data_IF_351232969527
#
_entry.id   IF_351232969527
#
_cell.length_a   1.000
_cell.length_b   1.000
_cell.length_c   1.000
_cell.angle_alpha   90.00
_cell.angle_beta   90.00
_cell.angle_gamma   90.00
#
_symmetry.space_group_name_H-M   'P 1'
#
loop_
_entity.id
_entity.type
_entity.pdbx_description
1 polymer ?
#
# COMPACT_ATOMS: atom_id res chain seq x y z
N UNK A 1 -20.98 -23.98 46.18
CA UNK A 1 -20.58 -22.46 45.34
C UNK A 1 -20.52 -22.83 44.24
N UNK A 2 -21.68 -22.56 43.19
CA UNK A 2 -21.33 -22.44 41.81
C UNK A 2 -21.02 -21.75 41.20
N UNK A 3 -19.77 -21.34 40.59
CA UNK A 3 -18.99 -19.94 39.63
C UNK A 3 -20.08 -19.93 38.70
N UNK A 4 -20.35 -19.08 38.20
CA UNK A 4 -21.39 -18.59 37.53
C UNK A 4 -20.27 -17.92 36.47
N UNK A 5 -20.38 -18.95 35.08
CA UNK A 5 -19.84 -18.71 34.17
C UNK A 5 -20.62 -17.98 32.92
N UNK A 6 -20.38 -16.89 32.90
CA UNK A 6 -20.90 -16.40 31.74
C UNK A 6 -20.31 -16.16 30.49
N UNK A 7 -20.34 -16.76 29.63
CA UNK A 7 -19.59 -16.74 28.76
C UNK A 7 -19.91 -15.42 27.62
N UNK A 8 -18.81 -14.33 28.14
CA UNK A 8 -18.87 -13.19 27.08
C UNK A 8 -19.04 -13.27 25.88
N UNK A 9 -20.02 -12.74 25.20
CA UNK A 9 -20.29 -13.38 23.81
C UNK A 9 -19.19 -11.69 23.18
N UNK A 10 -17.97 -13.23 22.76
CA UNK A 10 -17.29 -12.11 22.16
C UNK A 10 -18.04 -12.66 20.76
N UNK A 11 -18.45 -11.61 20.16
CA UNK A 11 -19.08 -10.84 18.95
C UNK A 11 -17.16 -11.01 18.10
N UNK A 12 -17.83 -12.08 16.95
CA UNK A 12 -16.46 -11.74 16.22
C UNK A 12 -15.98 -10.20 15.78
N UNK A 13 -15.81 -9.47 16.06
CA UNK A 13 -15.15 -8.02 15.95
C UNK A 13 -14.41 -9.01 14.36
N UNK A 14 -15.35 -8.42 13.34
CA UNK A 14 -14.44 -8.55 12.25
C UNK A 14 -13.06 -7.56 12.41
N UNK A 15 -12.19 -8.09 13.00
CA UNK A 15 -10.93 -7.44 12.68
C UNK A 15 -10.66 -7.86 11.16
N UNK A 16 -10.95 -6.64 11.13
CA UNK A 16 -10.90 -6.08 9.59
C UNK A 16 -9.38 -6.48 9.42
N UNK A 17 -9.17 -8.03 8.18
CA UNK A 17 -8.09 -8.41 8.18
C UNK A 17 -7.24 -7.95 7.94
N UNK A 18 -6.36 -7.11 7.85
CA UNK A 18 -5.01 -6.16 7.24
C UNK A 18 -4.68 -6.42 6.04
N UNK A 19 -5.69 -6.18 5.46
CA UNK A 19 -5.70 -6.90 4.45
C UNK A 19 -4.34 -6.47 3.35
N UNK A 20 -3.28 -6.90 3.72
CA UNK A 20 -1.94 -6.53 3.79
C UNK A 20 -1.18 -6.40 2.21
N UNK A 21 -0.13 -6.67 1.84
CA UNK A 21 0.57 -6.07 1.05
C UNK A 21 0.20 -6.67 -0.22
N UNK A 22 -0.52 -7.73 -0.64
CA UNK A 22 -1.25 -8.75 -1.69
C UNK A 22 -2.88 -8.16 -1.68
N UNK A 23 -3.38 -7.20 -0.97
CA UNK A 23 -4.30 -6.79 -1.38
C UNK A 23 -4.15 -5.32 -2.01
N UNK A 24 -3.64 -5.03 -1.22
CA UNK A 24 -2.45 -3.15 -1.77
C UNK A 24 -2.45 -3.30 -3.55
N UNK A 25 -1.75 -4.97 -3.72
CA UNK A 25 -1.17 -4.95 -5.10
C UNK A 25 -2.43 -4.55 -5.99
N UNK A 26 -3.85 -5.52 -5.30
CA UNK A 26 -4.84 -5.69 -6.53
C UNK A 26 -5.60 -4.59 -7.00
N UNK A 27 -5.37 -3.93 -5.77
CA UNK A 27 -6.03 -2.27 -6.01
C UNK A 27 -5.41 -1.39 -6.17
N UNK A 28 -4.33 -1.30 -6.24
CA UNK A 28 -2.67 -0.69 -6.97
C UNK A 28 -3.59 -0.80 -8.54
N UNK A 29 -3.31 -2.07 -8.76
CA UNK A 29 -3.32 -2.53 -10.51
C UNK A 29 -5.01 -1.97 -10.79
N UNK A 30 -6.17 -2.13 -10.34
CA UNK A 30 -7.31 -1.14 -10.75
C UNK A 30 -6.98 0.06 -10.91
N UNK A 31 -6.47 0.49 -10.46
CA UNK A 31 -5.94 2.40 -10.12
C UNK A 31 -5.05 2.41 -11.79
N UNK A 32 -4.24 1.38 -11.69
CA UNK A 32 -3.08 1.39 -12.60
C UNK A 32 -3.75 0.76 -14.45
N UNK A 33 -4.32 1.98 -14.96
CA UNK A 33 -4.62 2.29 -16.90
C UNK A 33 -3.59 1.88 -17.32
N UNK A 34 -3.80 1.44 -18.58
CA UNK A 34 -2.66 1.07 -19.43
C UNK A 34 -1.94 1.89 -19.75
N UNK A 35 -2.55 3.29 -19.85
CA UNK A 35 -1.85 4.36 -20.23
C UNK A 35 -0.68 4.23 -19.24
N UNK A 36 -1.17 4.56 -17.99
CA UNK A 36 -0.21 4.63 -17.23
C UNK A 36 0.74 4.29 -16.62
N UNK A 37 0.28 2.06 -16.67
CA UNK A 37 1.54 1.60 -16.98
C UNK A 37 2.52 1.26 -18.18
N UNK A 38 2.28 2.02 -19.55
CA UNK A 38 2.88 2.06 -20.06
C UNK A 38 4.06 2.96 -20.28
N UNK A 39 3.36 4.53 -19.45
CA UNK A 39 4.36 5.30 -19.08
C UNK A 39 5.45 4.90 -17.95
N UNK A 40 4.90 4.27 -16.76
CA UNK A 40 5.95 3.68 -16.00
C UNK A 40 6.86 3.05 -16.81
N UNK A 41 6.47 2.08 -17.45
CA UNK A 41 7.10 1.19 -18.36
C UNK A 41 8.36 1.50 -19.05
N UNK A 42 8.01 2.71 -19.89
CA UNK A 42 9.27 4.00 -20.72
C UNK A 42 9.81 4.64 -19.26
N UNK A 43 9.33 5.02 -18.32
CA UNK A 43 9.99 5.83 -17.39
C UNK A 43 11.46 5.06 -16.64
N UNK A 44 10.60 3.41 -16.38
CA UNK A 44 11.61 3.06 -15.91
C UNK A 44 12.24 2.38 -16.46
N UNK A 45 12.73 3.03 -18.38
CA UNK A 45 13.18 2.07 -19.21
C UNK A 45 13.43 0.83 -19.38
N UNK A 46 11.73 0.06 -19.25
CA UNK A 46 11.75 -1.49 -19.40
C UNK A 46 12.07 -1.62 -20.73
N UNK A 47 12.81 -2.63 -20.72
CA UNK A 47 12.67 -3.06 -22.81
C UNK A 47 11.31 -3.22 -23.19
N UNK A 48 11.81 -2.70 -24.97
CA UNK A 48 10.27 -2.66 -25.81
C UNK A 48 9.42 -3.82 -25.49
N UNK A 49 10.02 -4.95 -25.48
CA UNK A 49 9.18 -5.91 -25.16
C UNK A 49 7.95 -6.18 -24.64
N UNK A 50 8.76 -5.98 -23.05
CA UNK A 50 7.85 -5.49 -22.10
C UNK A 50 6.59 -4.79 -22.00
N UNK A 51 7.22 -3.67 -22.74
CA UNK A 51 6.15 -2.40 -22.98
C UNK A 51 4.74 -2.44 -23.75
N UNK A 52 5.36 -4.12 -24.95
CA UNK A 52 5.01 -4.72 -26.01
C UNK A 52 3.72 -5.33 -25.12
N UNK A 53 4.23 -6.44 -24.07
CA UNK A 53 3.72 -7.31 -23.40
C UNK A 53 2.51 -6.55 -22.32
N UNK A 54 2.43 -5.11 -21.99
CA UNK A 54 1.99 -4.62 -20.89
C UNK A 54 0.96 -4.32 -21.52
N UNK A 55 1.04 -3.86 -22.84
CA UNK A 55 0.21 -3.17 -24.06
C UNK A 55 -0.98 -4.00 -24.24
N UNK A 56 -0.56 -5.36 -24.55
CA UNK A 56 -1.46 -6.22 -24.87
C UNK A 56 -2.17 -6.97 -23.65
N UNK A 57 -1.30 -6.93 -22.63
CA UNK A 57 -2.18 -8.05 -21.31
C UNK A 57 -3.39 -7.50 -21.09
N UNK A 58 -3.93 -8.29 -20.63
CA UNK A 58 -5.27 -8.00 -20.01
C UNK A 58 -5.68 -7.50 -18.52
N UNK A 59 -4.70 -8.11 -17.99
CA UNK A 59 -4.09 -7.42 -16.45
C UNK A 59 -3.04 -6.74 -16.49
N UNK A 60 -2.74 -5.88 -17.26
CA UNK A 60 -1.22 -4.70 -17.49
C UNK A 60 -0.78 -4.18 -16.38
N UNK A 61 -2.10 -3.62 -14.94
CA UNK A 61 -1.71 -3.07 -13.78
C UNK A 61 -0.85 -4.51 -12.92
N UNK A 62 -1.43 -5.49 -12.77
CA UNK A 62 -0.48 -6.74 -11.85
C UNK A 62 0.83 -7.04 -12.60
N UNK A 63 0.14 -7.28 -13.98
CA UNK A 63 1.65 -7.51 -14.63
C UNK A 63 3.10 -5.94 -14.10
N UNK A 64 2.88 -5.01 -14.40
CA UNK A 64 3.50 -3.91 -14.25
C UNK A 64 4.19 -4.07 -12.31
N UNK A 65 3.15 -4.13 -11.45
CA UNK A 65 3.59 -4.42 -10.01
C UNK A 65 4.46 -5.37 -9.65
N UNK A 66 4.53 -6.90 -10.75
CA UNK A 66 5.20 -7.94 -10.43
C UNK A 66 6.03 -7.47 -10.91
N UNK A 67 6.86 -6.44 -12.17
CA UNK A 67 7.78 -6.56 -12.18
C UNK A 67 8.83 -5.04 -11.81
N UNK A 68 7.84 -4.17 -10.90
CA UNK A 68 8.14 -3.45 -10.10
C UNK A 68 8.67 -4.13 -8.69
N UNK A 69 8.28 -5.57 -8.28
CA UNK A 69 8.34 -5.98 -7.30
C UNK A 69 9.92 -6.95 -7.75
N UNK A 70 9.96 -7.59 -8.89
CA UNK A 70 11.54 -7.92 -9.07
C UNK A 70 12.08 -7.22 -9.18
N UNK A 71 12.27 -5.56 -9.76
CA UNK A 71 13.62 -4.95 -9.62
C UNK A 71 13.42 -4.04 -8.46
N UNK A 72 13.13 -4.79 -7.08
CA UNK A 72 12.96 -3.64 -5.82
C UNK A 72 12.47 -2.29 -5.99
N UNK A 73 11.63 -1.67 -7.31
CA UNK A 73 11.37 -0.34 -6.94
C UNK A 73 9.82 -0.39 -6.32
N UNK A 74 9.06 -1.92 -5.65
CA UNK A 74 8.09 -2.09 -4.78
C UNK A 74 8.65 -2.96 -3.71
N UNK A 75 8.42 -2.45 -2.67
CA UNK A 75 8.55 -3.14 -1.35
C UNK A 75 7.43 -3.03 -0.60
N UNK A 76 6.92 -4.21 -0.03
CA UNK A 76 5.80 -4.23 1.15
C UNK A 76 5.89 -3.44 2.16
N UNK A 77 7.30 -2.83 2.63
CA UNK A 77 7.75 -2.01 3.44
C UNK A 77 8.61 -0.33 2.66
N UNK A 78 8.03 -0.45 1.51
CA UNK A 78 8.60 0.70 0.55
C UNK A 78 7.93 0.92 -0.72
N UNK A 79 7.01 2.15 -0.49
CA UNK A 79 6.43 2.21 -2.40
C UNK A 79 6.80 3.43 -2.58
N UNK A 80 8.09 4.10 -2.24
CA UNK A 80 8.40 5.61 -2.33
C UNK A 80 9.04 5.48 -3.75
N UNK A 81 9.66 4.67 -4.63
CA UNK A 81 9.95 4.56 -5.85
C UNK A 81 9.03 4.48 -6.97
N UNK A 82 7.70 3.75 -6.54
CA UNK A 82 6.16 4.21 -7.23
C UNK A 82 6.04 5.60 -6.90
N UNK A 83 5.55 5.83 -5.94
CA UNK A 83 5.28 7.31 -5.87
C UNK A 83 5.70 8.84 -6.61
N UNK A 84 7.29 8.65 -6.71
CA UNK A 84 8.32 9.19 -6.81
C UNK A 84 7.87 9.24 -8.93
N UNK A 85 7.58 8.00 -9.52
CA UNK A 85 7.64 8.06 -10.60
C UNK A 85 6.44 8.23 -11.19
N UNK A 86 5.02 8.33 -10.39
CA UNK A 86 4.26 8.98 -10.21
C UNK A 86 4.29 10.23 -10.56
N UNK A 87 4.78 11.10 -9.01
CA UNK A 87 5.31 11.87 -9.21
C UNK A 87 5.84 13.38 -10.38
N UNK A 88 7.00 12.29 -10.78
CA UNK A 88 7.58 12.79 -12.11
C UNK A 88 6.74 12.91 -12.74
N UNK A 89 5.86 12.05 -13.04
CA UNK A 89 5.12 12.23 -14.61
C UNK A 89 4.14 12.82 -14.50
N UNK A 90 3.92 13.76 -13.25
CA UNK A 90 2.60 14.84 -13.23
C UNK A 90 1.39 14.36 -13.05
N UNK A 91 1.59 12.97 -12.58
CA UNK A 91 0.24 11.61 -12.17
C UNK A 91 -0.15 12.40 -10.39
N UNK A 92 0.10 13.43 -9.75
CA UNK A 92 -0.37 13.38 -8.43
C UNK A 92 -1.51 13.05 -7.76
N UNK A 93 -2.85 12.86 -9.15
CA UNK A 93 -3.80 12.27 -8.36
C UNK A 93 -3.83 10.47 -8.02
N UNK A 94 -2.98 9.87 -9.37
CA UNK A 94 -2.81 8.70 -8.86
C UNK A 94 -1.67 8.44 -7.78
N UNK A 95 -0.63 8.98 -7.30
CA UNK A 95 -0.24 9.25 -6.51
C UNK A 95 -0.63 9.09 -5.24
N UNK A 96 -1.98 10.01 -4.92
CA UNK A 96 -2.20 10.49 -3.98
C UNK A 96 -2.89 8.95 -3.43
N UNK A 97 -3.90 8.61 -4.43
CA UNK A 97 -4.84 7.38 -4.49
C UNK A 97 -4.03 6.39 -4.37
N UNK A 98 -2.80 6.00 -4.68
CA UNK A 98 -1.18 4.67 -4.31
C UNK A 98 -1.64 5.20 -3.25
N UNK A 99 -1.03 6.22 -2.42
CA UNK A 99 -1.05 6.37 -0.95
C UNK A 99 -1.55 5.91 -0.13
N UNK A 100 -3.14 6.52 -0.23
CA UNK A 100 -4.51 6.07 0.43
C UNK A 100 -4.44 4.95 0.35
N UNK A 101 -4.71 4.24 -0.49
CA UNK A 101 -5.08 2.99 -0.56
C UNK A 101 -3.52 2.12 0.16
N UNK A 102 -1.84 2.09 0.31
CA UNK A 102 -1.20 1.79 0.43
C UNK A 102 -1.48 1.64 2.53
N UNK A 103 -1.71 3.13 2.59
CA UNK A 103 -2.19 3.47 4.08
C UNK A 103 -3.52 2.60 4.88
N UNK A 104 -4.53 2.50 3.69
CA UNK A 104 -5.88 1.71 4.30
C UNK A 104 -5.19 0.36 4.30
N UNK A 105 -4.46 -0.55 3.58
CA UNK A 105 -4.66 -1.67 3.55
C UNK A 105 -3.05 -2.49 4.21
N UNK A 106 -1.95 -1.48 4.64
CA UNK A 106 -0.93 -2.23 5.29
C UNK A 106 -0.93 -1.05 6.94
N UNK A 107 -1.70 -0.29 6.71
CA UNK A 107 -1.57 0.59 8.13
C UNK A 107 -0.36 1.34 8.59
N UNK A 108 0.41 1.89 7.20
CA UNK A 108 1.76 2.39 6.94
C UNK A 108 1.67 3.65 6.46
N UNK A 109 1.81 4.81 7.20
CA UNK A 109 2.11 5.83 6.89
C UNK A 109 3.19 6.33 5.53
N UNK A 110 2.91 7.03 4.45
CA UNK A 110 3.72 7.34 3.51
C UNK A 110 4.21 9.26 3.76
N UNK A 111 5.01 9.48 4.68
CA UNK A 111 5.44 10.62 4.71
C UNK A 111 5.93 11.41 3.41
N UNK A 112 5.50 12.65 2.75
CA UNK A 112 5.84 13.31 1.71
C UNK A 112 7.56 13.49 1.44
N UNK A 113 8.08 13.42 2.83
CA UNK A 113 9.65 13.28 3.27
C UNK A 113 10.17 12.23 2.01
N UNK A 114 9.78 11.12 1.92
CA UNK A 114 10.18 9.53 1.49
C UNK A 114 10.55 8.76 2.69
N UNK A 115 9.67 9.04 3.52
CA UNK A 115 9.83 7.74 4.67
C UNK A 115 8.37 7.32 4.75
N UNK A 116 8.25 5.52 4.31
CA UNK A 116 6.58 4.88 4.98
C UNK A 116 7.16 4.36 6.43
N UNK A 117 6.56 4.34 6.83
CA UNK A 117 7.46 4.24 8.27
C UNK A 117 5.73 3.30 8.75
N UNK A 118 5.94 1.86 9.59
CA UNK A 118 4.88 1.15 9.97
C UNK A 118 4.72 1.96 11.23
N UNK A 119 2.63 2.21 11.53
CA UNK A 119 1.78 2.87 12.68
C UNK A 119 2.51 2.43 14.07
N UNK A 120 3.96 2.52 14.85
CA UNK A 120 3.94 2.57 15.72
C UNK A 120 2.81 3.25 16.39
N UNK A 121 1.77 1.85 16.88
CA UNK A 121 0.74 2.66 18.11
C UNK A 121 1.43 3.18 19.14
N UNK A 122 1.52 4.76 19.12
CA UNK A 122 1.99 5.17 20.46
C UNK A 122 0.92 4.71 21.38
N UNK A 123 2.10 3.56 22.47
CA UNK A 123 1.82 3.66 23.50
C UNK A 123 1.06 4.68 24.66
N UNK A 124 -0.45 5.23 24.96
CA UNK A 124 -0.58 6.32 25.46
C UNK A 124 -0.45 5.91 26.71
N UNK A 125 1.19 6.64 27.74
CA UNK A 125 1.50 6.87 28.87
C UNK A 125 0.54 8.08 28.59
N UNK A 126 -0.17 9.04 29.29
CA UNK A 126 -0.57 9.73 29.99
C UNK A 126 -1.29 9.15 31.13
N UNK A 127 -0.36 9.52 32.48
CA UNK A 127 -0.59 9.83 33.45
C UNK A 127 -0.05 11.30 34.12
N UNK A 128 -0.54 11.88 34.07
CA UNK A 128 -1.06 13.11 34.55
C UNK A 128 -0.87 13.33 36.33
N UNK A 129 0.12 14.27 36.78
CA UNK A 129 0.63 15.19 37.57
C UNK A 129 0.09 13.99 39.04
N UNK A 130 0.85 14.62 40.05
CA UNK A 130 0.38 14.43 41.64
C UNK A 130 1.54 15.11 42.58
N UNK A 131 1.33 16.47 43.31
CA UNK A 131 1.83 17.17 43.90
C UNK A 131 2.06 16.87 45.12
N UNK A 132 3.44 16.28 46.29
CA UNK A 132 3.44 16.57 47.39
C UNK A 132 4.61 17.55 47.73
#
# INVERSE_FOLDING_TARGET
MAANFNPVDIKPEVRKTVNGFGSFKVALADVLTVTTVLQLATFFEYPPVIIEELGTAVSAGLLMIRYMEERGQMEPTNILTLLFALKKMRLSGIEELVKKLYEEHTGRLCSSDGQCKAQEKGDTTNIKTGAD
#
